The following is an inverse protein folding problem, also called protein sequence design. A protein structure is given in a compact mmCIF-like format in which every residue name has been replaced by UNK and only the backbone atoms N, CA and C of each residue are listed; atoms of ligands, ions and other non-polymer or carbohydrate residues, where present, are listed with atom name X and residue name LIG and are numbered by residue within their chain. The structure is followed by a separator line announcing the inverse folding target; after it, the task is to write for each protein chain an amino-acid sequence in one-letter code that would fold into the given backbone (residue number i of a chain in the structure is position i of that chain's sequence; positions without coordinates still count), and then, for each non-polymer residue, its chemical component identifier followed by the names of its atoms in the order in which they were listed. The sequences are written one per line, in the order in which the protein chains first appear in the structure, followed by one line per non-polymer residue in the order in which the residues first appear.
data_IF_288962771081
#
_entry.id   IF_288962771081
#
_cell.length_a   1.000
_cell.length_b   1.000
_cell.length_c   1.000
_cell.angle_alpha   90.00
_cell.angle_beta   90.00
_cell.angle_gamma   90.00
#
_symmetry.space_group_name_H-M   'P 1'
#
loop_
_entity.id
_entity.type
_entity.pdbx_description
1 polymer ?
#
# COMPACT_ATOMS: atom_id res chain seq x y z
N UNK A 1 -41.13 -6.92 -1.13
CA UNK A 1 -39.74 -7.62 -0.80
C UNK A 1 -38.79 -6.86 -1.47
N UNK A 2 -38.52 -5.80 -2.75
CA UNK A 2 -37.87 -4.81 -2.84
C UNK A 2 -37.40 -4.15 -2.14
N UNK A 3 -39.09 -3.17 -1.46
CA UNK A 3 -39.08 -2.27 -0.45
C UNK A 3 -38.37 -2.43 0.60
N UNK A 4 -38.11 -3.43 1.06
CA UNK A 4 -38.21 -4.29 2.93
C UNK A 4 -36.19 -4.03 2.30
N UNK A 5 -35.84 -4.46 1.05
CA UNK A 5 -34.08 -4.57 0.80
C UNK A 5 -33.72 -3.34 0.90
N UNK A 6 -34.88 -1.91 -0.20
CA UNK A 6 -34.49 -0.49 -0.26
C UNK A 6 -34.19 0.13 1.02
N UNK A 7 -35.36 -0.28 1.86
CA UNK A 7 -34.90 0.50 3.07
C UNK A 7 -34.03 0.36 3.64
N UNK A 8 -33.67 -1.17 4.13
CA UNK A 8 -32.58 -1.96 4.81
C UNK A 8 -30.89 -0.90 4.04
N UNK A 9 -30.48 -1.15 2.92
CA UNK A 9 -29.69 -0.45 2.84
C UNK A 9 -29.42 0.93 2.68
N UNK A 10 -30.76 1.45 2.71
CA UNK A 10 -30.45 2.98 2.70
C UNK A 10 -30.13 3.38 4.58
N UNK A 11 -30.65 2.21 5.27
CA UNK A 11 -30.35 2.29 7.02
C UNK A 11 -29.04 2.42 6.70
N UNK A 12 -28.60 1.33 6.41
CA UNK A 12 -27.03 1.04 6.61
C UNK A 12 -25.95 2.14 5.62
N UNK A 13 -26.66 2.67 4.54
CA UNK A 13 -26.14 3.88 3.84
C UNK A 13 -25.95 4.89 5.00
N UNK A 14 -27.26 5.03 5.40
CA UNK A 14 -27.17 6.74 6.60
C UNK A 14 -26.04 6.20 7.65
N UNK A 15 -26.08 5.14 8.32
CA UNK A 15 -24.67 4.87 9.23
C UNK A 15 -23.62 5.11 9.01
N UNK A 16 -23.34 4.63 7.98
CA UNK A 16 -21.99 4.88 7.37
C UNK A 16 -21.88 6.49 6.82
N UNK A 17 -22.66 7.10 6.57
CA UNK A 17 -22.51 8.62 6.28
C UNK A 17 -22.44 9.77 7.18
N UNK A 18 -22.83 8.82 8.73
CA UNK A 18 -23.16 9.28 9.83
C UNK A 18 -21.52 9.52 10.59
N UNK A 19 -21.36 7.83 9.95
CA UNK A 19 -19.61 7.95 10.68
C UNK A 19 -18.51 9.01 10.20
N UNK A 20 -18.93 8.64 9.13
CA UNK A 20 -17.94 9.67 7.74
C UNK A 20 -18.40 10.96 8.31
N UNK A 21 -19.49 11.49 8.32
CA UNK A 21 -19.90 13.41 8.73
C UNK A 21 -18.71 13.44 10.06
N UNK A 22 -19.27 12.31 10.99
CA UNK A 22 -18.10 12.67 11.72
C UNK A 22 -16.23 13.14 12.05
N UNK A 23 -16.02 12.01 10.91
CA UNK A 23 -14.59 12.16 10.50
C UNK A 23 -14.49 13.54 9.86
N UNK A 24 -15.40 14.02 9.09
CA UNK A 24 -15.21 15.54 8.16
C UNK A 24 -15.56 16.71 9.27
N UNK A 25 -16.05 16.35 10.01
CA UNK A 25 -16.68 17.56 10.99
C UNK A 25 -15.88 17.82 12.26
N UNK A 26 -15.10 17.08 12.48
CA UNK A 26 -14.16 16.75 13.97
C UNK A 26 -13.49 17.90 14.42
N UNK A 27 -11.94 17.67 12.78
CA UNK A 27 -11.17 18.28 12.47
C UNK A 27 -11.63 19.79 12.32
N UNK A 28 -12.46 20.37 11.90
CA UNK A 28 -12.88 21.55 11.62
C UNK A 28 -13.72 22.12 12.78
N UNK A 29 -13.99 21.71 14.37
CA UNK A 29 -14.78 22.29 15.24
C UNK A 29 -13.64 22.47 16.17
N UNK A 30 -13.47 23.57 16.99
CA UNK A 30 -13.14 23.71 18.49
C UNK A 30 -13.37 22.43 19.39
N UNK A 31 -13.75 22.29 20.02
CA UNK A 31 -14.52 20.81 20.57
C UNK A 31 -16.13 20.41 20.35
N UNK A 32 -15.22 18.90 19.97
CA UNK A 32 -16.36 17.86 19.98
C UNK A 32 -17.00 17.28 20.84
N UNK A 33 -17.87 16.95 21.32
CA UNK A 33 -19.46 17.62 20.56
C UNK A 33 -19.76 19.10 21.39
N UNK A 34 -19.00 19.65 22.19
CA UNK A 34 -19.76 20.60 23.13
C UNK A 34 -19.44 21.95 22.81
N UNK A 35 -18.51 22.27 21.82
CA UNK A 35 -18.48 23.66 21.26
C UNK A 35 -17.82 23.49 19.21
N UNK A 36 -18.95 23.79 18.68
CA UNK A 36 -19.24 23.42 16.95
C UNK A 36 -18.83 24.80 16.47
N UNK A 37 -18.12 25.71 17.10
CA UNK A 37 -17.51 26.51 16.84
C UNK A 37 -16.47 26.22 15.30
N UNK A 38 -16.51 26.82 13.97
CA UNK A 38 -15.64 26.86 13.12
C UNK A 38 -13.83 26.82 13.41
N UNK A 39 -13.32 25.87 12.97
CA UNK A 39 -11.78 26.25 13.69
C UNK A 39 -10.56 25.48 12.42
N UNK A 40 -9.45 26.18 11.99
CA UNK A 40 -8.28 25.61 11.65
C UNK A 40 -7.09 25.44 12.72
N UNK A 41 -7.17 25.63 13.58
CA UNK A 41 -6.32 25.50 14.75
C UNK A 41 -5.32 24.14 14.46
N UNK A 42 -6.77 23.31 14.48
CA UNK A 42 -5.81 21.50 14.82
C UNK A 42 -5.15 21.05 13.44
N UNK A 43 -5.86 21.57 12.15
CA UNK A 43 -5.22 21.77 11.27
C UNK A 43 -3.71 22.34 11.28
N UNK A 44 -4.15 23.85 11.89
CA UNK A 44 -2.48 24.35 11.48
C UNK A 44 -1.31 23.68 12.56
N UNK A 45 -1.99 23.41 13.60
CA UNK A 45 -1.38 22.33 14.63
C UNK A 45 -0.72 21.22 14.28
N UNK A 46 -1.04 20.14 13.28
CA UNK A 46 -0.99 19.15 12.81
C UNK A 46 0.25 19.37 11.87
N UNK A 47 0.14 20.67 10.73
CA UNK A 47 0.86 20.62 9.96
C UNK A 47 1.94 21.73 10.11
N UNK A 48 1.77 22.33 10.84
CA UNK A 48 3.33 22.82 11.80
C UNK A 48 4.46 22.12 12.62
N UNK A 49 3.66 21.19 13.03
CA UNK A 49 4.31 19.95 13.54
C UNK A 49 5.55 19.21 12.88
N UNK A 50 6.89 19.25 12.87
CA UNK A 50 8.08 18.75 12.62
C UNK A 50 8.35 17.31 12.84
N UNK A 51 7.50 16.71 13.63
CA UNK A 51 7.74 15.24 14.20
C UNK A 51 6.70 13.99 13.07
N UNK A 52 4.74 15.55 13.16
CA UNK A 52 4.16 14.66 12.31
C UNK A 52 4.49 14.96 10.85
N UNK A 53 5.45 15.21 10.29
CA UNK A 53 6.14 15.83 8.87
C UNK A 53 7.10 14.50 8.63
N UNK A 54 7.81 14.07 9.08
CA UNK A 54 8.77 13.02 9.38
C UNK A 54 7.99 11.77 9.61
N UNK A 55 6.65 11.43 9.78
CA UNK A 55 6.15 10.62 10.35
C UNK A 55 5.15 10.19 9.42
N UNK A 56 4.76 10.91 8.84
CA UNK A 56 4.43 10.86 7.22
C UNK A 56 4.90 10.54 5.83
N UNK A 57 6.25 11.27 5.99
CA UNK A 57 7.50 10.91 5.01
C UNK A 57 7.61 9.14 5.53
N UNK A 58 8.43 8.93 6.78
CA UNK A 58 8.41 7.53 6.76
C UNK A 58 6.86 6.47 6.30
N UNK A 59 5.72 6.86 6.43
CA UNK A 59 4.73 6.33 6.42
C UNK A 59 4.88 6.44 4.17
N UNK A 60 5.03 7.04 3.91
CA UNK A 60 4.91 7.10 2.41
C UNK A 60 5.65 6.48 1.59
N UNK A 61 6.69 6.78 2.52
CA UNK A 61 8.11 5.63 2.17
C UNK A 61 8.27 3.67 2.19
N UNK A 62 7.59 3.70 3.65
CA UNK A 62 7.04 2.63 3.74
C UNK A 62 5.94 2.12 2.36
N UNK A 63 4.79 2.67 2.68
CA UNK A 63 3.70 2.35 1.51
C UNK A 63 4.10 1.97 0.12
N UNK A 64 5.07 3.26 -0.29
CA UNK A 64 5.59 3.16 -1.76
C UNK A 64 6.50 1.70 -1.75
N UNK A 65 7.36 1.53 -0.78
CA UNK A 65 8.78 0.38 -1.32
C UNK A 65 7.99 -0.74 -0.76
N UNK A 66 7.26 -1.06 -0.29
CA UNK A 66 6.01 -2.17 0.57
C UNK A 66 5.53 -2.23 -0.83
N UNK A 67 4.85 -1.45 -1.50
CA UNK A 67 3.99 -1.61 -3.08
C UNK A 67 5.01 -2.22 -4.30
N UNK A 68 6.06 -1.42 -4.22
CA UNK A 68 7.04 -1.90 -4.95
C UNK A 68 7.46 -2.76 -5.15
N UNK A 69 8.12 -3.41 -3.81
CA UNK A 69 8.50 -5.10 -3.85
C UNK A 69 7.77 -6.07 -3.33
N UNK A 70 6.48 -5.38 -2.86
CA UNK A 70 5.39 -6.77 -2.72
C UNK A 70 4.84 -7.47 -4.25
N UNK A 71 4.43 -6.38 -5.30
CA UNK A 71 4.16 -5.84 -6.15
C UNK A 71 4.95 -7.15 -7.02
N UNK A 72 6.65 -7.22 -6.98
CA UNK A 72 7.44 -7.86 -7.34
C UNK A 72 7.42 -9.14 -7.25
N UNK A 73 7.25 -9.32 -5.53
CA UNK A 73 7.40 -10.44 -5.44
C UNK A 73 5.91 -11.26 -5.27
N UNK A 74 5.08 -10.98 -5.26
CA UNK A 74 3.75 -11.41 -5.54
C UNK A 74 3.40 -11.91 -6.88
N UNK A 75 4.09 -11.06 -8.17
CA UNK A 75 3.78 -11.18 -9.72
C UNK A 75 4.89 -12.27 -10.13
N UNK A 76 6.29 -13.09 -9.20
CA UNK A 76 7.12 -13.69 -9.39
C UNK A 76 6.48 -15.00 -8.79
N UNK A 77 5.60 -15.03 -7.13
CA UNK A 77 5.29 -16.09 -6.81
C UNK A 77 4.26 -16.64 -7.57
N UNK A 78 2.97 -15.62 -8.18
CA UNK A 78 2.23 -16.07 -8.99
C UNK A 78 2.78 -16.50 -10.30
N UNK A 79 4.01 -16.29 -11.16
CA UNK A 79 4.25 -16.71 -12.31
C UNK A 79 4.52 -17.96 -12.29
N UNK A 80 5.08 -18.29 -11.07
CA UNK A 80 5.87 -19.88 -10.85
C UNK A 80 4.71 -20.90 -10.66
N UNK A 81 3.37 -20.10 -9.89
CA UNK A 81 2.58 -21.27 -9.47
C UNK A 81 1.60 -21.47 -11.19
N UNK A 82 1.13 -20.34 -11.80
CA UNK A 82 0.35 -20.01 -13.34
C UNK A 82 0.62 -20.60 -14.13
N UNK A 83 2.11 -20.16 -14.42
CA UNK A 83 2.74 -20.60 -15.34
C UNK A 83 4.22 -21.36 -15.98
N UNK A 84 4.70 -21.79 -14.92
CA UNK A 84 5.90 -22.41 -14.83
C UNK A 84 5.39 -24.30 -15.04
N UNK A 85 6.58 -24.80 -15.31
CA UNK A 85 6.47 -26.54 -15.40
C UNK A 85 6.58 -26.87 -14.18
N UNK A 86 6.61 -26.17 -12.90
CA UNK A 86 6.60 -26.88 -11.94
C UNK A 86 5.41 -28.04 -11.44
N UNK A 87 6.24 -29.04 -10.12
CA UNK A 87 5.24 -30.13 -10.39
C UNK A 87 4.18 -29.83 -9.42
N UNK A 88 3.14 -30.05 -9.77
CA UNK A 88 1.63 -29.93 -8.78
C UNK A 88 1.96 -30.03 -7.25
N UNK A 89 2.35 -30.46 -6.66
CA UNK A 89 3.05 -30.38 -5.41
C UNK A 89 3.53 -29.54 -5.19
N UNK A 90 4.60 -28.67 -6.15
CA UNK A 90 5.49 -27.78 -5.32
C UNK A 90 4.58 -26.29 -5.58
N UNK A 91 3.81 -26.38 -6.81
CA UNK A 91 2.68 -25.13 -6.66
C UNK A 91 1.78 -25.39 -5.69
N UNK A 92 1.25 -26.88 -5.27
CA UNK A 92 0.42 -26.60 -4.30
C UNK A 92 0.62 -25.91 -2.73
N UNK A 93 2.22 -26.09 -2.44
CA UNK A 93 3.12 -25.67 -1.20
C UNK A 93 2.75 -24.35 -1.59
N UNK A 94 3.59 -23.59 -2.24
CA UNK A 94 3.62 -21.98 -2.80
C UNK A 94 1.93 -21.75 -2.25
N UNK A 95 1.18 -22.32 -3.12
CA UNK A 95 -0.37 -21.36 -2.97
C UNK A 95 -0.69 -21.74 -1.12
N UNK A 96 -0.27 -22.94 -0.92
CA UNK A 96 -0.77 -22.77 0.91
C UNK A 96 -0.39 -21.90 1.58
N UNK A 97 1.67 -21.96 1.51
CA UNK A 97 1.90 -20.65 2.13
C UNK A 97 1.72 -19.31 1.82
N UNK A 98 1.08 -19.08 0.75
CA UNK A 98 0.47 -17.58 0.17
C UNK A 98 -0.55 -17.49 0.83
N UNK A 99 -1.52 -18.23 0.95
CA UNK A 99 -2.85 -18.24 1.79
C UNK A 99 -2.98 -18.47 3.30
N UNK A 100 -2.15 -18.66 3.68
CA UNK A 100 -1.74 -18.90 5.51
C UNK A 100 -1.29 -17.67 6.17
N UNK A 101 -0.99 -16.51 5.14
CA UNK A 101 -0.85 -14.94 5.66
C UNK A 101 -2.17 -14.81 6.03
N UNK A 102 -3.18 -14.76 5.02
CA UNK A 102 -4.48 -14.09 5.64
C UNK A 102 -4.90 -14.98 6.37
N UNK A 103 -4.72 -15.71 7.46
CA UNK A 103 -5.48 -16.41 8.12
C UNK A 103 -4.84 -16.16 9.70
N UNK A 104 -3.74 -15.58 9.72
CA UNK A 104 -2.95 -15.32 11.14
C UNK A 104 -3.52 -13.60 11.17
N UNK A 105 -3.99 -13.06 12.20
CA UNK A 105 -4.23 -11.95 12.83
C UNK A 105 -3.46 -11.10 12.71
N UNK A 106 -2.77 -10.02 12.22
CA UNK A 106 -2.08 -9.31 11.98
C UNK A 106 -0.97 -8.64 13.41
N UNK A 107 -1.58 -8.59 14.48
CA UNK A 107 -1.04 -8.51 15.93
C UNK A 107 0.28 -9.52 15.89
N UNK A 108 -0.58 -10.83 15.85
CA UNK A 108 0.83 -12.28 16.03
C UNK A 108 1.65 -11.99 14.89
N UNK A 109 1.71 -11.64 13.60
CA UNK A 109 2.49 -11.60 12.89
C UNK A 109 2.96 -10.29 13.24
N UNK A 110 2.94 -9.26 13.79
CA UNK A 110 3.77 -8.53 14.35
C UNK A 110 4.45 -8.67 15.91
N UNK A 111 3.66 -9.52 16.48
CA UNK A 111 4.71 -10.25 17.77
C UNK A 111 5.61 -10.94 17.27
N UNK A 112 5.52 -11.89 16.24
CA UNK A 112 6.25 -13.07 15.59
C UNK A 112 7.58 -11.52 15.27
N UNK A 113 7.13 -11.18 14.58
CA UNK A 113 8.78 -10.56 13.90
C UNK A 113 9.43 -9.73 15.38
N UNK A 114 8.43 -8.88 15.97
CA UNK A 114 9.30 -8.28 17.01
C UNK A 114 10.03 -9.41 18.01
N UNK A 115 9.76 -10.53 18.06
CA UNK A 115 10.56 -11.45 19.08
C UNK A 115 11.39 -12.32 17.51
N UNK A 116 10.81 -12.47 16.62
CA UNK A 116 12.10 -13.05 15.48
C UNK A 116 13.36 -11.87 15.40
N UNK A 117 13.23 -10.84 15.27
CA UNK A 117 13.98 -9.66 15.05
C UNK A 117 14.72 -8.92 16.20
N UNK A 118 14.54 -8.91 17.85
CA UNK A 118 14.82 -8.65 18.73
C UNK A 118 16.38 -9.07 19.24
N UNK A 119 16.97 -7.93 19.44
CA UNK A 119 18.27 -7.48 19.23
C UNK A 119 19.00 -7.88 17.90
N UNK A 120 18.67 -7.92 17.19
CA UNK A 120 19.25 -7.93 15.83
C UNK A 120 19.37 -6.45 15.24
N UNK A 121 20.32 -6.30 14.10
CA UNK A 121 20.68 -5.22 13.36
C UNK A 121 19.01 -4.40 12.75
N UNK A 122 18.19 -5.29 12.35
CA UNK A 122 17.02 -5.24 11.20
C UNK A 122 15.67 -4.54 12.57
N UNK A 123 16.06 -4.76 13.53
CA UNK A 123 15.25 -4.42 14.77
C UNK A 123 15.25 -2.73 14.68
N UNK A 124 13.52 -1.98 14.91
CA UNK A 124 13.71 -0.31 14.91
C UNK A 124 14.22 0.09 13.15
N UNK A 125 13.95 -1.04 12.21
CA UNK A 125 14.38 -0.53 11.18
C UNK A 125 12.80 -0.20 9.91
N UNK A 126 13.13 0.82 9.18
CA UNK A 126 11.89 0.70 8.13
C UNK A 126 11.54 -0.53 7.40
N UNK A 127 12.78 -1.12 6.89
CA UNK A 127 12.96 -2.36 6.72
C UNK A 127 12.06 -3.45 7.22
N UNK A 128 12.15 -3.74 8.15
CA UNK A 128 11.61 -4.33 8.87
C UNK A 128 10.27 -4.31 8.74
N UNK A 129 9.38 -2.80 8.65
CA UNK A 129 8.07 -2.44 8.57
C UNK A 129 7.61 -3.06 7.06
N UNK A 130 8.25 -2.88 6.34
CA UNK A 130 8.47 -2.79 5.06
C UNK A 130 8.23 -4.52 4.67
N UNK A 131 9.02 -5.41 5.45
CA UNK A 131 8.79 -6.81 5.17
C UNK A 131 8.00 -7.64 5.81
N UNK A 132 7.44 -6.97 6.50
CA UNK A 132 5.80 -7.33 7.60
C UNK A 132 4.74 -7.24 6.83
N UNK A 133 4.67 -6.01 5.99
CA UNK A 133 3.84 -5.43 5.65
C UNK A 133 3.57 -6.35 4.38
N UNK A 134 4.66 -6.64 3.73
CA UNK A 134 4.41 -7.52 2.71
C UNK A 134 4.29 -8.67 3.11
N UNK A 135 4.73 -9.73 3.51
CA UNK A 135 4.13 -10.99 4.08
C UNK A 135 2.58 -10.74 4.54
N UNK A 136 2.67 -9.75 5.43
CA UNK A 136 1.26 -9.64 6.10
C UNK A 136 -0.39 -9.34 5.04
N UNK A 137 -0.26 -9.21 3.78
CA UNK A 137 -0.63 -8.59 2.63
C UNK A 137 -0.34 -9.81 1.65
N UNK A 138 -0.18 -10.69 1.97
CA UNK A 138 0.84 -11.30 0.54
C UNK A 138 -0.43 -11.97 -0.73
N UNK A 139 -1.43 -12.41 0.33
CA UNK A 139 -2.27 -13.43 0.07
C UNK A 139 -3.28 -12.83 -1.08
N UNK A 140 -3.85 -11.80 -0.77
CA UNK A 140 -4.50 -10.91 -2.03
C UNK A 140 -3.81 -10.58 -2.97
N UNK A 141 -2.95 -10.17 -3.45
CA UNK A 141 -2.16 -9.85 -4.07
C UNK A 141 -1.30 -10.67 -5.05
N UNK A 142 -1.21 -11.93 -4.42
CA UNK A 142 -0.79 -13.05 -4.80
C UNK A 142 -1.78 -14.12 -5.79
N UNK A 143 -2.97 -13.67 -5.01
CA UNK A 143 -4.35 -14.50 -5.59
C UNK A 143 -4.70 -13.54 -6.89
N UNK A 144 -4.73 -12.41 -6.53
CA UNK A 144 -5.25 -11.17 -7.61
C UNK A 144 -4.14 -11.48 -8.96
N UNK A 145 -2.84 -11.74 -8.92
CA UNK A 145 -1.92 -11.94 -9.94
C UNK A 145 -1.94 -13.43 -10.51
N UNK A 146 -2.04 -14.43 -9.94
CA UNK A 146 -2.29 -15.51 -10.27
C UNK A 146 -4.05 -15.57 -11.06
N UNK A 147 -4.88 -15.07 -10.90
CA UNK A 147 -5.75 -15.39 -11.52
C UNK A 147 -5.91 -14.45 -12.82
N UNK A 148 -5.06 -13.30 -12.38
CA UNK A 148 -4.59 -12.90 -13.77
C UNK A 148 -3.84 -13.83 -14.99
N UNK A 149 -2.98 -13.91 -14.44
CA UNK A 149 -2.29 -14.74 -15.16
C UNK A 149 -2.63 -15.90 -15.65
N UNK A 150 -3.99 -16.67 -14.66
CA UNK A 150 -4.13 -17.87 -15.69
C UNK A 150 -5.43 -17.65 -16.60
N UNK A 151 -5.95 -16.97 -16.66
CA UNK A 151 -7.51 -16.39 -17.79
C UNK A 151 -6.18 -15.39 -18.79
N UNK A 152 -5.08 -15.51 -19.49
CA UNK A 152 -4.50 -15.75 -20.13
C UNK A 152 -4.08 -17.08 -20.98
N UNK A 153 -4.29 -16.51 -22.45
CA UNK A 153 -3.96 -17.57 -23.59
C UNK A 153 -2.88 -18.46 -23.19
N UNK A 154 -2.27 -19.94 -22.29
CA UNK A 154 -1.25 -20.47 -22.70
C UNK A 154 -0.70 -20.45 -24.27
N UNK A 155 -1.31 -20.79 -25.40
CA UNK A 155 -0.78 -20.93 -26.77
C UNK A 155 0.23 -20.21 -27.12
N UNK A 156 0.52 -18.59 -26.42
CA UNK A 156 1.16 -17.47 -26.28
C UNK A 156 2.76 -17.78 -26.23
N UNK A 157 3.42 -18.92 -24.94
CA UNK A 157 4.02 -19.66 -24.22
C UNK A 157 4.76 -20.58 -25.92
N UNK A 158 3.40 -21.24 -26.22
CA UNK A 158 3.74 -22.70 -26.87
C UNK A 158 3.81 -21.66 -28.75
N UNK A 159 3.28 -20.90 -28.88
CA UNK A 159 3.98 -20.11 -30.56
C UNK A 159 5.29 -19.42 -30.01
N UNK A 160 5.70 -18.98 -28.90
CA UNK A 160 7.33 -18.00 -28.40
C UNK A 160 8.15 -19.08 -28.67
N UNK A 161 7.91 -20.38 -27.92
CA UNK A 161 8.87 -21.24 -28.24
C UNK A 161 9.03 -21.71 -29.74
N UNK A 162 7.96 -22.01 -30.32
CA UNK A 162 8.25 -22.28 -31.79
C UNK A 162 9.03 -21.31 -32.84
N UNK A 163 8.70 -20.28 -32.53
CA UNK A 163 9.51 -19.21 -32.66
C UNK A 163 10.94 -18.99 -32.81
N UNK A 164 11.52 -19.93 -31.51
CA UNK A 164 12.69 -19.53 -30.81
C UNK A 164 12.81 -18.81 -29.74
N UNK A 165 12.01 -18.21 -29.17
CA UNK A 165 12.36 -17.56 -28.06
C UNK A 165 11.91 -18.01 -26.68
N UNK A 166 12.98 -17.62 -25.84
CA UNK A 166 13.32 -18.32 -24.42
C UNK A 166 11.71 -17.75 -23.61
N UNK A 167 11.70 -19.50 -22.79
CA UNK A 167 10.75 -18.78 -21.67
C UNK A 167 10.38 -17.35 -20.93
N UNK A 168 11.80 -16.77 -20.66
CA UNK A 168 11.91 -15.62 -19.81
C UNK A 168 11.77 -14.13 -20.85
N UNK A 169 12.32 -14.53 -21.93
CA UNK A 169 12.06 -13.38 -23.22
C UNK A 169 10.37 -13.35 -23.11
N UNK A 170 9.82 -14.70 -23.63
CA UNK A 170 8.21 -14.31 -23.16
C UNK A 170 7.49 -13.52 -22.06
N UNK A 171 8.01 -14.07 -21.23
CA UNK A 171 7.07 -13.53 -19.93
C UNK A 171 7.47 -12.18 -20.13
N UNK A 172 8.87 -11.17 -20.43
CA UNK A 172 9.12 -10.05 -20.15
C UNK A 172 7.92 -9.49 -21.43
N UNK A 173 8.22 -10.00 -22.57
CA UNK A 173 7.65 -9.39 -23.95
C UNK A 173 6.17 -9.21 -24.23
N UNK A 174 5.50 -10.47 -23.90
CA UNK A 174 4.33 -10.75 -23.82
C UNK A 174 3.28 -10.80 -22.38
N UNK A 175 3.69 -11.60 -21.52
CA UNK A 175 2.98 -12.32 -20.58
C UNK A 175 3.12 -10.67 -19.67
N UNK A 176 4.31 -10.33 -19.10
CA UNK A 176 4.47 -8.62 -17.90
C UNK A 176 3.63 -7.49 -18.66
N UNK A 177 3.64 -7.38 -19.88
CA UNK A 177 2.45 -6.26 -20.80
C UNK A 177 1.21 -6.27 -20.45
N UNK A 178 0.72 -7.67 -21.01
CA UNK A 178 -0.66 -7.97 -20.75
C UNK A 178 -1.00 -7.96 -19.22
N UNK A 179 -0.25 -8.27 -18.60
CA UNK A 179 -0.48 -8.73 -16.82
C UNK A 179 -0.62 -7.21 -16.18
N UNK A 180 0.29 -5.96 -16.52
CA UNK A 180 0.56 -4.30 -16.52
C UNK A 180 -0.61 -3.77 -15.81
N UNK A 181 -2.14 -4.07 -16.14
CA UNK A 181 -2.73 -3.57 -15.01
C UNK A 181 -3.20 -3.89 -13.92
N UNK A 182 -3.31 -5.48 -14.22
CA UNK A 182 -3.42 -6.32 -12.58
C UNK A 182 -2.27 -5.61 -11.92
N UNK A 183 -0.86 -6.25 -12.17
CA UNK A 183 0.16 -5.39 -11.37
C UNK A 183 0.07 -3.79 -10.60
N UNK A 184 -0.26 -2.92 -11.58
CA UNK A 184 -0.80 -1.73 -10.69
C UNK A 184 -1.87 -1.90 -10.16
N UNK A 185 -2.72 -2.67 -9.99
CA UNK A 185 -3.91 -2.78 -9.15
C UNK A 185 -3.68 -3.43 -7.52
N UNK A 186 -2.35 -4.64 -8.14
CA UNK A 186 -1.78 -5.26 -7.21
C UNK A 186 -1.13 -4.10 -6.49
N UNK A 187 -0.24 -3.45 -6.77
CA UNK A 187 0.74 -2.07 -6.36
C UNK A 187 -0.34 -1.31 -5.61
N UNK A 188 -1.19 -0.76 -5.89
CA UNK A 188 -2.15 -0.04 -5.17
C UNK A 188 -2.76 -0.56 -4.14
N UNK A 189 -2.94 -1.82 -3.96
CA UNK A 189 -3.41 -2.67 -3.41
C UNK A 189 -2.15 -2.61 -1.62
N UNK A 190 -0.80 -2.79 -1.93
CA UNK A 190 0.05 -3.02 -1.29
C UNK A 190 0.26 -1.69 -0.85
N UNK A 191 0.19 -0.67 -1.54
CA UNK A 191 0.13 0.74 -0.70
C UNK A 191 -0.72 1.32 0.06
N UNK A 192 -2.22 1.43 -0.79
CA UNK A 192 -3.47 1.72 0.39
C UNK A 192 -3.42 0.93 1.65
N UNK A 193 -3.17 -0.58 1.90
CA UNK A 193 -3.00 -0.95 2.49
C UNK A 193 -2.11 -1.00 3.86
N UNK A 194 -0.46 -0.59 3.12
CA UNK A 194 0.49 -0.19 3.77
C UNK A 194 0.09 0.95 4.63
N UNK A 195 -0.41 1.89 3.74
CA UNK A 195 -0.93 3.46 4.60
C UNK A 195 -1.41 3.29 5.63
N UNK A 196 -2.36 2.42 6.10
CA UNK A 196 -3.85 2.10 6.69
C UNK A 196 -3.34 1.13 8.05
N UNK A 197 -2.15 0.47 8.05
CA UNK A 197 -1.42 -1.09 8.52
C UNK A 197 -1.46 -0.38 10.26
N UNK A 198 -2.03 -0.70 11.24
CA UNK A 198 -1.88 -0.44 12.40
C UNK A 198 -1.33 -2.00 13.31
N UNK A 199 -2.31 -3.03 12.72
CA UNK A 199 -2.17 -4.12 13.75
C UNK A 199 -0.94 -4.76 13.62
N UNK A 200 -0.08 -4.76 12.55
CA UNK A 200 1.23 -6.04 12.75
C UNK A 200 2.16 -4.16 12.80
N UNK A 201 2.10 -3.23 12.64
CA UNK A 201 3.16 -2.53 12.98
C UNK A 201 4.07 -1.76 14.32
N UNK A 202 2.42 -2.06 14.98
CA UNK A 202 2.63 -1.03 16.37
C UNK A 202 3.34 -1.75 17.03
N UNK A 203 3.85 -3.06 16.95
CA UNK A 203 5.24 -3.97 17.85
C UNK A 203 6.25 -3.84 17.36
N UNK A 204 6.09 -3.21 16.35
CA UNK A 204 7.81 -3.51 15.96
C UNK A 204 8.31 -1.92 15.29
N UNK A 205 7.34 -0.92 15.00
CA UNK A 205 7.92 0.51 14.97
C UNK A 205 8.59 0.93 16.34
N UNK A 206 9.75 1.51 16.17
CA UNK A 206 10.58 1.95 17.02
C UNK A 206 10.24 3.85 17.29
N UNK A 207 11.21 4.96 17.82
CA UNK A 207 10.62 5.88 17.72
C UNK A 207 11.29 6.72 16.43
N UNK A 208 12.32 6.36 15.53
CA UNK A 208 12.89 6.29 14.53
C UNK A 208 12.03 6.21 13.37
N UNK A 209 11.15 5.27 13.58
CA UNK A 209 10.32 4.23 12.51
C UNK A 209 8.93 4.82 12.70
N UNK A 210 8.26 5.62 12.88
CA UNK A 210 7.09 5.25 13.49
C UNK A 210 6.57 6.27 12.38
N UNK A 211 5.63 5.58 12.23
CA UNK A 211 4.47 6.05 10.92
C UNK A 211 3.41 6.35 11.35
N UNK A 212 2.53 7.06 10.58
CA UNK A 212 0.97 7.45 10.71
C UNK A 212 0.14 7.42 11.77
N UNK A 213 0.32 5.80 11.05
CA UNK A 213 -0.97 4.75 12.09
C UNK A 213 -0.36 4.70 13.24
N UNK A 214 0.52 3.94 13.77
CA UNK A 214 1.69 4.21 15.25
C UNK A 214 0.98 5.29 15.78
N UNK A 215 1.31 6.86 15.40
CA UNK A 215 1.69 7.89 15.72
C UNK A 215 -0.21 8.08 16.09
N UNK A 216 -1.16 8.11 15.24
CA UNK A 216 -2.61 7.87 16.04
C UNK A 216 -3.09 7.34 17.16
N UNK A 217 -2.10 5.90 17.11
CA UNK A 217 -2.20 5.03 18.33
C UNK A 217 -1.42 5.61 19.72
N UNK A 218 -0.72 6.68 19.19
CA UNK A 218 -0.17 7.32 20.97
C UNK A 218 -1.07 8.19 20.54
N UNK A 219 -1.35 9.19 20.04
CA UNK A 219 -2.85 10.39 20.47
C UNK A 219 -3.55 9.81 20.86
N UNK A 220 -3.95 8.36 20.70
CA UNK A 220 -5.51 7.78 21.13
C UNK A 220 -4.78 7.77 22.74
N UNK A 221 -3.76 7.76 23.13
CA UNK A 221 -3.69 7.24 24.50
C UNK A 221 -3.69 8.39 24.95
N UNK A 222 -2.93 9.70 24.66
CA UNK A 222 -2.88 10.90 25.54
C UNK A 222 -4.42 12.08 25.17
N UNK A 223 -5.32 10.81 24.74
CA UNK A 223 -6.83 11.26 24.35
C UNK A 223 -6.62 12.81 23.17
N UNK A 224 -5.68 13.27 22.51
CA UNK A 224 -5.88 14.02 21.34
C UNK A 224 -6.53 14.04 20.39
N UNK A 225 -7.95 13.53 20.50
CA UNK A 225 -8.39 12.83 19.10
C UNK A 225 -8.95 14.24 18.03
N UNK A 226 -8.26 15.57 18.57
CA UNK A 226 -8.59 16.04 17.14
C UNK A 226 -7.57 16.30 16.40
N UNK A 227 -6.21 15.57 16.48
CA UNK A 227 -5.23 15.59 15.85
C UNK A 227 -5.39 14.10 15.34
N UNK A 228 -6.29 13.62 15.77
CA UNK A 228 -6.15 11.91 15.13
C UNK A 228 -7.09 11.66 14.33
N UNK A 229 -8.35 12.89 14.02
CA UNK A 229 -9.06 13.43 12.86
C UNK A 229 -8.21 13.86 11.82
N UNK A 230 -7.77 14.93 12.45
CA UNK A 230 -6.82 15.19 10.94
C UNK A 230 -5.86 14.48 10.15
N UNK A 231 -5.24 13.50 11.06
CA UNK A 231 -4.11 12.53 10.67
C UNK A 231 -5.05 11.98 9.51
N UNK A 232 -6.15 11.31 9.73
CA UNK A 232 -7.01 10.30 9.51
C UNK A 232 -7.56 10.92 7.77
N UNK A 233 -7.38 12.30 8.21
CA UNK A 233 -8.69 12.71 7.10
C UNK A 233 -7.19 12.73 5.86
N UNK A 234 -6.31 13.34 6.45
CA UNK A 234 -4.63 13.04 5.70
C UNK A 234 -4.49 11.64 5.16
N UNK A 235 -4.46 10.89 6.09
CA UNK A 235 -4.35 9.91 5.04
C UNK A 235 -5.86 8.85 4.34
N UNK A 236 -6.70 9.13 4.32
CA UNK A 236 -7.96 9.50 3.56
C UNK A 236 -7.74 10.36 2.18
N UNK A 237 -7.33 11.44 2.10
CA UNK A 237 -7.22 11.91 1.03
C UNK A 237 -5.74 11.36 0.09
N UNK A 238 -4.59 11.53 1.01
CA UNK A 238 -3.99 10.30 0.07
C UNK A 238 -4.09 9.03 -0.15
N UNK A 239 -4.37 8.16 0.22
CA UNK A 239 -4.89 6.97 -0.23
C UNK A 239 -5.87 7.00 -1.72
N UNK A 240 -6.86 7.96 -1.34
CA UNK A 240 -8.24 8.25 -2.54
C UNK A 240 -7.27 8.84 -3.82
N UNK A 241 -6.22 9.57 -3.58
CA UNK A 241 -4.91 10.44 -4.82
C UNK A 241 -4.49 9.17 -5.28
N UNK A 242 -3.98 8.15 -4.56
CA UNK A 242 -3.12 7.50 -5.02
C UNK A 242 -4.20 6.01 -5.98
N UNK A 243 -4.93 5.65 -4.91
CA UNK A 243 -6.19 4.94 -5.95
C UNK A 243 -6.47 5.56 -6.80
N UNK A 244 -6.78 6.72 -7.29
CA UNK A 244 -7.53 7.31 -8.81
C UNK A 244 -6.58 7.52 -9.48
N UNK A 245 -5.07 7.77 -8.95
CA UNK A 245 -3.83 8.26 -10.25
C UNK A 245 -3.92 6.68 -10.67
N UNK A 246 -3.50 5.64 -9.85
CA UNK A 246 -3.25 4.10 -9.98
C UNK A 246 -4.25 3.22 -11.37
N UNK A 247 -5.63 3.76 -10.84
CA UNK A 247 -6.96 3.79 -11.72
C UNK A 247 -6.77 3.71 -12.87
N UNK A 248 -6.67 5.20 -12.77
CA UNK A 248 -6.77 6.03 -14.23
C UNK A 248 -5.26 5.10 -15.26
N UNK A 249 -4.21 5.44 -14.96
CA UNK A 249 -2.80 4.83 -15.42
C UNK A 249 -3.58 3.47 -15.80
N UNK A 250 -4.00 2.86 -14.92
CA UNK A 250 -4.40 0.95 -15.00
C UNK A 250 -5.46 1.14 -16.30
N UNK A 251 -6.23 1.73 -16.45
CA UNK A 251 -7.43 2.47 -17.55
C UNK A 251 -6.71 2.67 -18.67
N UNK A 252 -6.08 3.93 -18.47
CA UNK A 252 -5.14 4.42 -19.57
C UNK A 252 -4.21 2.95 -20.41
N UNK A 253 -3.54 1.99 -20.04
CA UNK A 253 -2.75 0.54 -20.04
C UNK A 253 -3.90 -0.11 -20.78
N UNK A 254 -5.29 -0.61 -20.41
CA UNK A 254 -6.32 -1.54 -20.60
C UNK A 254 -6.45 -0.92 -21.90
N UNK A 255 -6.50 0.48 -22.21
CA UNK A 255 -7.76 0.70 -23.55
C UNK A 255 -6.38 1.01 -24.73
N UNK A 256 -5.15 1.78 -24.19
CA UNK A 256 -4.10 1.08 -25.11
C UNK A 256 -4.30 0.19 -25.38
N UNK A 257 -4.11 -1.56 -24.94
CA UNK A 257 -4.03 -2.59 -25.26
C UNK A 257 -4.68 -2.88 -26.31
N UNK A 258 -6.33 -2.53 -26.16
CA UNK A 258 -7.42 -3.12 -26.88
C UNK A 258 -7.03 -1.90 -28.51
N UNK A 259 -7.17 -0.74 -28.62
CA UNK A 259 -6.36 -0.06 -29.49
C UNK A 259 -5.05 -0.49 -30.25
N UNK A 260 -4.39 -1.45 -29.86
CA UNK A 260 -3.67 -2.34 -30.10
C UNK A 260 -3.91 -3.46 -31.35
N UNK A 261 -4.78 -3.65 -30.82
CA UNK A 261 -5.61 -5.40 -31.69
C UNK A 261 -6.62 -4.18 -33.62
N UNK A 262 -6.32 -3.05 -33.07
CA UNK A 262 -7.23 -2.78 -34.44
C UNK A 262 -5.78 -1.76 -35.73
N UNK A 263 -4.76 -1.23 -35.07
CA UNK A 263 -3.43 -0.85 -35.68
C UNK A 263 -2.60 -1.10 -35.03
N UNK A 264 -1.42 -1.46 -35.64
CA UNK A 264 0.02 -2.52 -35.21
C UNK A 264 1.12 -1.20 -34.94
N UNK A 265 1.31 -0.55 -35.25
CA UNK A 265 2.24 0.62 -35.00
C UNK A 265 1.91 1.94 -34.14
N UNK A 266 1.14 2.12 -34.20
CA UNK A 266 0.56 3.49 -32.90
C UNK A 266 0.98 3.07 -31.64
N UNK A 267 0.29 1.92 -31.46
CA UNK A 267 0.05 1.50 -30.49
C UNK A 267 1.07 0.87 -29.39
N UNK A 268 2.14 0.50 -30.02
CA UNK A 268 3.58 0.25 -29.24
C UNK A 268 4.11 1.63 -28.61
N UNK A 269 3.84 2.64 -29.62
CA UNK A 269 4.70 3.99 -28.65
C UNK A 269 3.59 4.74 -27.44
N UNK A 270 2.17 4.50 -27.61
CA UNK A 270 1.27 4.79 -26.49
C UNK A 270 1.49 3.58 -25.04
N UNK A 271 1.68 2.46 -25.57
CA UNK A 271 1.89 1.44 -24.66
C UNK A 271 3.42 1.41 -23.76
N UNK A 272 4.26 2.17 -24.51
CA UNK A 272 5.58 2.29 -23.94
C UNK A 272 5.63 3.64 -23.42
N UNK A 273 4.72 5.08 -23.77
CA UNK A 273 4.28 5.82 -22.71
C UNK A 273 3.92 5.77 -21.59
N UNK A 274 2.75 5.01 -22.12
CA UNK A 274 1.74 4.82 -20.42
C UNK A 274 2.65 3.99 -19.48
N UNK A 275 3.35 2.92 -20.08
CA UNK A 275 4.57 1.96 -18.48
C UNK A 275 5.56 3.26 -18.57
N UNK A 276 6.14 4.06 -19.19
CA UNK A 276 6.71 5.21 -19.02
C UNK A 276 6.71 5.64 -17.75
N UNK A 277 5.07 6.59 -18.05
CA UNK A 277 4.62 7.29 -17.09
C UNK A 277 3.80 6.42 -15.94
N UNK A 278 3.70 5.12 -15.86
CA UNK A 278 3.65 4.50 -15.08
C UNK A 278 4.95 4.45 -13.73
N UNK A 279 5.94 4.09 -14.67
CA UNK A 279 7.34 3.85 -13.93
C UNK A 279 7.77 5.27 -13.72
N UNK A 280 7.23 6.38 -14.03
CA UNK A 280 7.85 7.74 -13.99
C UNK A 280 6.85 7.82 -12.75
N UNK A 281 5.47 7.99 -12.28
CA UNK A 281 4.64 7.86 -11.52
C UNK A 281 5.09 7.24 -10.15
N UNK A 282 5.14 6.09 -10.12
CA UNK A 282 5.77 5.03 -9.35
C UNK A 282 7.25 5.95 -8.64
N UNK A 283 8.19 6.30 -9.73
CA UNK A 283 9.48 6.89 -9.60
C UNK A 283 9.64 8.24 -8.77
N UNK A 284 8.79 9.33 -9.21
CA UNK A 284 8.53 10.59 -8.72
C UNK A 284 7.24 9.88 -7.14
N UNK A 285 6.66 9.16 -6.84
CA UNK A 285 6.19 8.91 -5.74
C UNK A 285 7.85 8.53 -4.47
N UNK A 286 8.59 7.35 -5.15
CA UNK A 286 9.56 6.77 -4.28
C UNK A 286 10.53 7.85 -4.20
N UNK A 287 10.59 8.98 -4.97
CA UNK A 287 11.66 9.72 -5.53
C UNK A 287 11.31 11.20 -4.38
N UNK A 288 10.21 11.31 -4.90
CA UNK A 288 9.22 12.43 -3.74
C UNK A 288 9.27 12.47 -2.45
N UNK A 289 8.81 10.91 -2.18
CA UNK A 289 9.52 10.10 -0.47
C UNK A 289 11.00 10.33 -0.49
N UNK A 290 11.79 10.01 -1.18
CA UNK A 290 13.07 10.10 -0.76
C UNK A 290 13.42 11.82 -0.94
N UNK A 291 13.14 12.41 -1.71
CA UNK A 291 13.60 14.54 -1.93
C UNK A 291 13.25 14.92 -0.86
N UNK A 292 11.74 14.24 0.04
CA UNK A 292 11.31 15.12 1.08
C UNK A 292 11.94 14.72 2.36
N UNK A 293 12.86 13.33 2.21
CA UNK A 293 13.29 12.33 3.03
C UNK A 293 14.96 13.25 2.93
N UNK A 294 15.65 13.03 1.91
CA UNK A 294 16.96 13.78 2.53
C UNK A 294 16.64 15.35 2.29
N UNK A 295 16.16 16.13 1.77
CA UNK A 295 16.20 18.07 2.30
C UNK A 295 15.44 18.16 3.85
N UNK A 296 15.37 16.76 4.56
CA UNK A 296 15.03 16.82 6.16
C UNK A 296 16.52 16.89 7.49
N UNK A 297 17.64 15.98 6.13
CA UNK A 297 18.75 16.18 7.05
C UNK A 297 19.74 17.37 6.74
N UNK A 298 19.50 18.55 6.36
CA UNK A 298 19.82 19.46 6.76
C UNK A 298 20.18 20.54 7.81
N UNK A 299 18.88 20.65 8.18
CA UNK A 299 18.67 21.70 9.36
C UNK A 299 18.64 21.07 10.69
N UNK A 300 18.46 20.82 11.74
CA UNK A 300 18.04 20.05 12.44
C UNK A 300 19.68 19.69 14.27
N UNK A 301 19.99 20.98 14.55
CA UNK A 301 20.84 20.23 15.54
C UNK A 301 20.48 19.45 16.99
N UNK A 302 21.61 18.32 16.91
CA UNK A 302 20.82 17.77 18.10
C UNK A 302 20.19 18.36 18.99
N UNK A 303 18.71 17.67 19.52
CA UNK A 303 18.38 17.96 20.88
C UNK A 303 18.58 16.14 21.55
N UNK A 304 19.14 15.86 22.04
CA UNK A 304 19.25 14.44 22.73
C UNK A 304 18.67 14.89 23.79
N UNK A 305 17.06 14.24 23.89
CA UNK A 305 16.36 13.90 25.02
C UNK A 305 16.79 12.63 25.77
N UNK A 306 17.35 12.64 26.23
CA UNK A 306 17.79 11.35 27.52
C UNK A 306 16.69 11.28 28.41
N UNK A 307 15.68 10.38 28.19
CA UNK A 307 15.20 9.87 29.68
C UNK A 307 16.24 9.19 30.19
N UNK A 308 16.59 9.43 31.14
CA UNK A 308 16.62 8.21 32.41
C UNK A 308 16.03 8.33 33.40
N UNK A 309 15.46 6.58 32.87
CA UNK A 309 14.63 5.93 33.86
C UNK A 309 16.03 6.31 35.40
N UNK A 310 15.04 6.98 36.38
CA UNK A 310 15.54 6.81 37.31
C UNK A 310 14.43 6.28 38.16
N UNK A 311 14.86 4.58 38.47
CA UNK A 311 13.70 3.89 39.71
C UNK A 311 14.49 3.47 40.75
N UNK A 312 14.95 3.72 41.45
CA UNK A 312 14.92 3.60 42.93
C UNK A 312 13.95 2.78 43.29
#
# INVERSE_FOLDING_TARGET
RDGICGVFSAAVLLVIVLVFAVIFIVPFVSEWPYNMAPTLEHVREVFSDSVLADVFKNSLLVAALTALCGSVIAYGAALVTARSRLSKTGKSIIESIALVTNTIPGMVIGIAFMLMFSGTPMQNTLALLIICNIVHYFSTPYLMMKNSLEKMNASWETTAMLMGDNWVKTIFRVVTPNALPTLLEVFSYYFVNAMVTVSAVIFIAGARTMVVTTKIKELQHFAEFNKIFVLSLCILFINLAAKALFQAVAGAVRNAGKEAGTKKAVSRRRMRRAATACAAGCLVLTLGAFTVYSGGAGSGGEQVIIYTNADD
#
